data_IF_195717984115
#
_entry.id   IF_195717984115
#
_cell.length_a   1.000
_cell.length_b   1.000
_cell.length_c   1.000
_cell.angle_alpha   90.00
_cell.angle_beta   90.00
_cell.angle_gamma   90.00
#
_symmetry.space_group_name_H-M   'P 1'
#
loop_
_entity.id
_entity.type
_entity.pdbx_description
1 polymer ?
#
# COMPACT_ATOMS: atom_id res chain seq x y z
N UNK A 1 0.90 -23.76 8.20
CA UNK A 1 0.02 -23.00 8.12
C UNK A 1 0.69 -22.16 9.52
N UNK A 2 0.40 -20.74 9.12
CA UNK A 2 0.70 -19.86 9.76
C UNK A 2 -0.30 -18.65 10.73
N UNK A 3 -0.24 -19.80 11.81
CA UNK A 3 -1.40 -19.12 12.56
C UNK A 3 -1.44 -17.48 12.83
N UNK A 4 -0.03 -16.92 12.93
CA UNK A 4 0.16 -15.32 13.43
C UNK A 4 0.00 -14.75 12.08
N UNK A 5 0.61 -15.02 10.80
CA UNK A 5 -0.05 -14.97 9.83
C UNK A 5 -1.92 -14.60 9.44
N UNK A 6 -2.49 -15.62 10.00
CA UNK A 6 -3.95 -15.58 9.58
C UNK A 6 -4.24 -14.88 10.19
N UNK A 7 -4.09 -14.63 11.30
CA UNK A 7 -4.34 -13.34 12.24
C UNK A 7 -4.80 -12.43 11.46
N UNK A 8 -4.20 -12.06 10.66
CA UNK A 8 -4.28 -10.69 9.97
C UNK A 8 -4.95 -10.35 8.51
N UNK A 9 -5.18 -12.19 8.18
CA UNK A 9 -5.85 -12.41 6.95
C UNK A 9 -7.61 -12.14 6.61
N UNK A 10 -7.74 -10.85 7.31
CA UNK A 10 -9.10 -10.97 7.53
C UNK A 10 -9.83 -9.98 6.44
N UNK A 11 -10.63 -9.76 5.94
CA UNK A 11 -11.54 -8.62 5.11
C UNK A 11 -12.03 -8.02 5.86
N UNK A 12 -12.14 -6.43 5.58
CA UNK A 12 -12.92 -5.07 6.11
C UNK A 12 -14.07 -5.08 5.00
N UNK A 13 -15.27 -5.37 5.24
CA UNK A 13 -16.42 -5.98 4.57
C UNK A 13 -16.62 -4.28 3.74
N UNK A 14 -16.29 -3.28 4.66
CA UNK A 14 -16.75 -1.68 3.78
C UNK A 14 -16.19 -1.73 2.69
N UNK A 15 -14.67 -2.25 2.75
CA UNK A 15 -14.29 -2.13 1.60
C UNK A 15 -14.55 -2.82 -0.14
N UNK A 16 -15.79 -3.20 0.09
CA UNK A 16 -16.31 -4.23 -1.00
C UNK A 16 -18.14 -3.71 -1.21
N UNK A 17 -18.74 -3.82 -2.10
CA UNK A 17 -20.06 -3.81 -2.50
C UNK A 17 -20.33 -4.44 -3.26
N UNK A 18 -21.91 -5.08 -3.54
CA UNK A 18 -22.36 -5.74 -4.32
C UNK A 18 -22.76 -5.23 -5.53
N UNK A 19 -23.30 -5.66 -6.11
CA UNK A 19 -23.94 -5.32 -7.77
C UNK A 19 -23.76 -6.32 -8.62
N UNK A 20 -25.32 -6.83 -9.41
CA UNK A 20 -26.04 -7.68 -9.58
C UNK A 20 -25.41 -9.51 -9.56
N UNK A 21 -24.94 -9.50 -7.80
CA UNK A 21 -24.38 -10.73 -7.25
C UNK A 21 -23.26 -11.16 -7.42
N UNK A 22 -22.36 -9.74 -7.98
CA UNK A 22 -20.78 -9.52 -7.97
C UNK A 22 -19.98 -9.04 -6.61
N UNK A 23 -19.28 -9.00 -6.38
CA UNK A 23 -18.69 -8.57 -5.03
C UNK A 23 -17.33 -7.18 -6.09
N UNK A 24 -17.32 -6.24 -5.71
CA UNK A 24 -16.76 -5.23 -6.04
C UNK A 24 -16.00 -4.65 -4.97
N UNK A 25 -14.61 -4.21 -5.62
CA UNK A 25 -13.94 -3.30 -4.42
C UNK A 25 -14.38 -1.69 -4.50
N UNK A 26 -14.18 -0.97 -3.47
CA UNK A 26 -14.82 0.74 -3.42
C UNK A 26 -13.61 0.99 -4.30
N UNK A 27 -14.24 1.88 -5.65
CA UNK A 27 -13.71 2.68 -5.83
C UNK A 27 -13.29 4.43 -5.70
N UNK A 28 -12.08 5.48 -5.61
CA UNK A 28 -12.08 6.42 -5.82
C UNK A 28 -12.40 7.29 -6.76
N UNK A 29 -12.85 6.73 -8.20
CA UNK A 29 -13.25 7.44 -9.05
C UNK A 29 -14.79 7.49 -9.14
N UNK A 30 -15.12 8.11 -9.66
CA UNK A 30 -16.33 8.71 -10.27
C UNK A 30 -17.17 9.36 -9.11
N UNK A 31 -18.76 9.23 -8.84
CA UNK A 31 -19.12 9.56 -7.77
C UNK A 31 -19.17 8.83 -6.18
N UNK A 32 -18.17 7.69 -5.76
CA UNK A 32 -17.44 7.01 -4.61
C UNK A 32 -17.45 8.21 -4.18
N UNK A 33 -17.67 8.03 -2.54
CA UNK A 33 -17.39 8.44 -1.44
C UNK A 33 -16.59 8.18 -0.50
N UNK A 34 -16.83 6.27 -0.41
CA UNK A 34 -16.68 5.27 0.65
C UNK A 34 -15.37 5.74 1.20
N UNK A 35 -14.38 5.60 0.21
CA UNK A 35 -12.92 5.84 0.58
C UNK A 35 -12.39 7.13 0.90
N UNK A 36 -12.81 8.01 0.51
CA UNK A 36 -12.42 9.42 1.22
C UNK A 36 -13.33 9.87 2.35
N UNK A 37 -14.68 9.14 2.53
CA UNK A 37 -15.14 9.12 4.32
C UNK A 37 -13.93 8.75 4.62
N UNK A 38 -13.46 7.34 4.61
CA UNK A 38 -12.83 6.71 5.24
C UNK A 38 -11.49 7.83 5.47
N UNK A 39 -10.69 8.08 4.53
CA UNK A 39 -9.51 8.87 4.69
C UNK A 39 -9.61 10.24 5.45
N UNK A 40 -10.85 10.73 5.07
CA UNK A 40 -10.91 12.14 6.24
C UNK A 40 -11.17 11.42 7.47
N UNK A 41 -11.97 10.44 7.86
CA UNK A 41 -11.99 10.02 8.95
C UNK A 41 -10.59 9.36 9.92
N UNK A 42 -9.59 8.81 8.79
CA UNK A 42 -8.08 8.45 9.54
C UNK A 42 -7.41 9.62 9.68
N UNK A 43 -7.35 10.89 8.56
CA UNK A 43 -7.23 11.94 8.91
C UNK A 43 -7.04 12.55 10.26
N UNK A 44 -8.71 12.25 11.24
CA UNK A 44 -8.52 12.96 12.37
C UNK A 44 -7.97 12.34 13.49
N UNK A 45 -7.19 11.33 13.40
CA UNK A 45 -6.73 11.06 14.38
C UNK A 45 -5.00 11.36 14.46
N UNK A 46 -4.62 10.87 15.51
CA UNK A 46 -3.67 11.56 15.99
C UNK A 46 -1.94 10.47 14.92
N UNK A 47 -1.24 11.08 14.42
CA UNK A 47 -0.29 10.41 14.02
C UNK A 47 0.52 9.56 14.65
N UNK A 48 1.43 8.33 14.25
CA UNK A 48 2.33 7.62 15.03
C UNK A 48 3.63 7.64 14.14
N UNK A 49 4.09 7.64 15.24
CA UNK A 49 5.77 7.71 14.99
C UNK A 49 6.22 6.75 13.98
N UNK A 50 6.87 6.88 13.48
CA UNK A 50 7.45 6.24 11.98
C UNK A 50 8.58 4.81 12.59
N UNK A 51 9.28 5.09 13.72
CA UNK A 51 10.22 4.18 14.22
C UNK A 51 9.58 3.16 15.02
N UNK A 52 7.93 3.12 15.52
CA UNK A 52 6.73 2.53 16.23
C UNK A 52 6.56 1.94 15.12
N UNK A 53 5.96 2.40 13.73
CA UNK A 53 5.65 1.45 12.81
C UNK A 53 6.63 0.72 12.39
N UNK A 54 8.21 1.19 12.03
CA UNK A 54 8.84 0.31 11.62
C UNK A 54 8.88 -1.02 12.64
N UNK A 55 9.14 -0.43 13.95
CA UNK A 55 9.20 -1.50 15.28
C UNK A 55 8.03 -2.92 15.18
N UNK A 56 6.63 -2.01 15.26
CA UNK A 56 5.45 -3.25 14.81
C UNK A 56 5.61 -4.05 13.44
N UNK A 57 5.84 -3.79 12.38
CA UNK A 57 6.12 -4.04 11.25
C UNK A 57 7.33 -5.29 11.17
N UNK A 58 8.37 -4.90 11.78
CA UNK A 58 9.39 -5.84 11.89
C UNK A 58 9.30 -7.12 12.89
N UNK A 59 8.85 -6.87 13.85
CA UNK A 59 8.32 -7.90 15.18
C UNK A 59 7.36 -8.98 14.14
N UNK A 60 6.52 -8.26 13.60
CA UNK A 60 5.74 -9.51 12.89
C UNK A 60 6.35 -10.19 11.72
N UNK A 61 6.97 -9.22 11.02
CA UNK A 61 8.13 -10.20 9.74
C UNK A 61 8.51 -11.40 10.33
N UNK A 62 9.38 -10.93 11.49
CA UNK A 62 10.45 -12.07 12.26
C UNK A 62 9.44 -12.99 12.49
N UNK A 63 8.64 -12.64 13.32
CA UNK A 63 7.57 -14.02 14.08
C UNK A 63 6.30 -14.62 12.63
N UNK A 64 6.46 -14.33 11.73
CA UNK A 64 5.95 -14.88 10.59
C UNK A 64 7.34 -15.84 9.59
N UNK A 65 8.19 -15.52 10.53
CA UNK A 65 9.55 -16.24 9.28
C UNK A 65 10.35 -15.35 8.62
N UNK A 66 9.97 -14.05 8.51
CA UNK A 66 10.37 -13.45 7.30
C UNK A 66 11.50 -12.71 7.30
N UNK A 67 12.83 -13.09 6.93
CA UNK A 67 13.58 -12.03 7.52
C UNK A 67 13.81 -11.15 6.39
N UNK A 68 14.15 -9.92 7.13
CA UNK A 68 13.94 -8.48 6.56
C UNK A 68 15.68 -7.73 7.02
N UNK A 69 15.05 -6.10 6.80
CA UNK A 69 16.38 -5.26 7.37
C UNK A 69 16.15 -4.62 8.72
N UNK A 70 17.00 -4.03 9.14
CA UNK A 70 16.91 -3.43 10.21
C UNK A 70 16.66 -2.08 10.60
N UNK A 71 16.98 -1.22 9.23
CA UNK A 71 16.80 0.00 9.09
C UNK A 71 15.94 0.49 7.46
N UNK A 72 14.81 0.08 7.39
CA UNK A 72 13.89 0.13 6.25
C UNK A 72 13.90 1.59 5.58
N UNK A 73 14.13 2.65 6.04
CA UNK A 73 14.64 4.09 5.21
C UNK A 73 15.23 4.23 3.92
N UNK A 74 14.26 3.99 2.92
CA UNK A 74 15.31 4.26 1.42
C UNK A 74 14.60 5.97 0.83
N UNK A 75 15.78 6.21 0.48
CA UNK A 75 15.82 7.83 -0.49
C UNK A 75 15.05 6.94 -1.74
N UNK A 76 13.82 7.49 -1.59
CA UNK A 76 12.84 7.11 -3.24
C UNK A 76 13.43 7.46 -4.66
N UNK A 77 14.37 8.34 -4.72
CA UNK A 77 14.80 9.17 -5.65
C UNK A 77 15.80 7.75 -6.37
N UNK A 78 16.07 7.12 -5.19
CA UNK A 78 17.68 6.06 -5.59
C UNK A 78 17.21 4.54 -5.42
N UNK A 79 15.93 4.33 -5.77
CA UNK A 79 15.23 2.88 -5.21
C UNK A 79 16.20 2.43 -6.12
N UNK A 80 16.92 1.22 -6.23
CA UNK A 80 17.18 0.03 -7.22
C UNK A 80 16.99 -1.24 -6.66
N UNK A 81 15.97 -1.54 -7.53
CA UNK A 81 15.05 -2.99 -6.70
C UNK A 81 16.08 -4.27 -7.19
N UNK A 82 16.75 -4.35 -8.64
CA UNK A 82 17.80 -5.16 -8.78
C UNK A 82 18.76 -5.53 -7.64
N UNK A 83 19.21 -4.26 -6.96
CA UNK A 83 20.21 -4.01 -6.24
C UNK A 83 19.83 -4.63 -4.72
N UNK A 84 18.65 -4.54 -4.42
CA UNK A 84 17.70 -5.12 -2.86
C UNK A 84 17.42 -6.46 -3.32
N UNK A 85 17.01 -7.03 -4.86
CA UNK A 85 17.16 -7.97 -4.50
C UNK A 85 18.44 -8.81 -4.26
N UNK A 86 19.39 -8.62 -5.22
CA UNK A 86 20.75 -9.10 -4.82
C UNK A 86 21.04 -9.11 -3.17
N UNK A 87 21.25 -7.98 -2.84
CA UNK A 87 21.77 -7.62 -1.52
C UNK A 87 20.95 -8.69 -0.52
N UNK A 88 19.81 -8.94 -0.59
CA UNK A 88 18.57 -10.05 0.62
C UNK A 88 18.19 -11.10 -0.01
N UNK A 89 18.91 -11.74 -1.04
CA UNK A 89 18.83 -13.02 -1.74
C UNK A 89 17.19 -12.85 -2.10
N UNK A 90 16.27 -12.08 -2.78
CA UNK A 90 14.88 -12.75 -3.04
C UNK A 90 14.78 -13.14 -4.04
N UNK A 91 13.61 -14.04 -3.80
CA UNK A 91 13.47 -14.65 -5.32
C UNK A 91 13.17 -14.07 -6.51
N UNK A 92 12.02 -12.76 -6.16
CA UNK A 92 11.76 -11.81 -6.87
C UNK A 92 12.01 -10.77 -6.23
N UNK A 93 12.13 -9.76 -7.37
CA UNK A 93 12.54 -8.14 -7.07
C UNK A 93 11.12 -7.17 -6.43
N UNK A 94 9.80 -7.56 -7.15
CA UNK A 94 9.17 -6.97 -6.49
C UNK A 94 8.81 -7.86 -5.00
N UNK A 95 9.35 -9.07 -4.23
CA UNK A 95 9.30 -9.58 -2.65
C UNK A 95 9.40 -8.38 -1.95
N UNK A 96 8.46 -7.12 -2.13
CA UNK A 96 9.05 -5.90 -1.04
C UNK A 96 7.53 -5.64 -0.55
N UNK A 97 7.45 -5.31 0.55
CA UNK A 97 6.45 -4.06 1.49
C UNK A 97 6.65 -3.36 1.27
N UNK A 98 5.96 -2.20 1.36
CA UNK A 98 6.80 -0.47 1.31
C UNK A 98 5.71 0.65 1.71
N UNK A 99 5.76 1.31 2.41
CA UNK A 99 4.72 2.57 2.79
C UNK A 99 5.59 3.56 2.73
N UNK A 100 4.98 4.46 1.90
CA UNK A 100 5.06 6.01 1.70
C UNK A 100 3.80 6.93 3.12
N UNK A 101 4.49 8.20 3.44
CA UNK A 101 4.18 8.51 4.09
C UNK A 101 3.56 10.11 3.65
N UNK A 102 2.36 10.61 4.37
CA UNK A 102 2.08 12.47 4.12
C UNK A 102 3.25 13.33 4.58
N UNK A 103 3.46 13.99 4.40
CA UNK A 103 4.45 15.48 4.75
C UNK A 103 4.22 15.47 6.37
N UNK A 104 3.06 15.38 6.40
CA UNK A 104 2.60 15.51 8.07
C UNK A 104 2.20 14.41 9.38
N UNK A 105 3.11 13.23 8.30
CA UNK A 105 3.42 12.70 8.86
C UNK A 105 2.47 10.73 9.28
N UNK A 106 1.09 10.80 8.53
CA UNK A 106 0.67 10.23 8.21
C UNK A 106 1.02 8.88 7.31
N UNK A 107 0.56 7.58 7.51
CA UNK A 107 0.48 6.65 6.57
C UNK A 107 -0.25 7.06 5.07
N UNK A 108 0.20 7.12 4.20
CA UNK A 108 -1.13 7.65 3.25
C UNK A 108 -1.25 5.98 2.44
N UNK A 109 -0.54 4.94 2.30
CA UNK A 109 -0.73 3.75 1.84
C UNK A 109 0.55 2.23 2.05
N UNK A 110 -0.30 1.04 2.05
CA UNK A 110 0.95 0.29 2.42
C UNK A 110 0.45 -1.02 1.27
N UNK A 111 1.60 -1.18 0.33
CA UNK A 111 1.66 -1.76 -0.51
C UNK A 111 2.62 -2.37 -0.70
N UNK A 112 2.81 -3.54 -1.34
CA UNK A 112 3.88 -4.59 -2.44
C UNK A 112 4.96 -4.22 -3.69
N UNK A 113 5.22 -5.04 -3.89
CA UNK A 113 5.76 -5.34 -5.30
C UNK A 113 7.56 -3.88 -5.76
N UNK A 114 8.01 -3.58 -7.21
CA UNK A 114 8.55 -2.77 -7.22
C UNK A 114 8.27 -1.45 -7.87
N UNK A 115 7.07 -0.47 -7.84
CA UNK A 115 6.22 0.48 -8.16
C UNK A 115 6.19 1.32 -6.96
N UNK A 116 6.95 1.62 -6.20
CA UNK A 116 6.57 2.92 -5.86
C UNK A 116 6.61 4.17 -6.56
N UNK A 117 5.51 5.03 -6.14
CA UNK A 117 5.41 6.16 -6.84
C UNK A 117 5.13 7.06 -6.01
N UNK A 118 4.90 8.38 -6.45
CA UNK A 118 4.52 9.56 -5.82
C UNK A 118 3.54 10.37 -6.66
N UNK A 119 2.63 8.97 -6.95
CA UNK A 119 1.82 10.12 -8.18
C UNK A 119 0.71 10.82 -7.23
N UNK A 120 0.27 12.24 -7.90
CA UNK A 120 -0.80 12.80 -7.39
C UNK A 120 -0.84 14.00 -8.15
N UNK A 121 -2.80 13.86 -8.25
CA UNK A 121 -2.92 14.93 -9.24
C UNK A 121 -2.93 16.06 -9.29
N UNK A 122 -2.93 17.49 -10.40
CA UNK A 122 -2.62 18.66 -10.22
C UNK A 122 -3.98 19.40 -9.64
N UNK A 123 -5.29 18.72 -9.75
CA UNK A 123 -6.58 19.31 -9.77
C UNK A 123 -7.84 17.94 -9.48
N UNK A 124 -8.50 18.57 -8.97
CA UNK A 124 -10.39 17.11 -9.15
C UNK A 124 -10.47 17.24 -10.19
N UNK A 125 -10.30 18.07 -11.29
CA UNK A 125 -10.39 17.55 -13.06
C UNK A 125 -9.64 16.59 -13.32
N UNK A 126 -8.50 16.12 -12.92
CA UNK A 126 -8.18 14.65 -13.16
C UNK A 126 -8.07 13.67 -12.47
N UNK A 127 -9.02 13.39 -11.19
CA UNK A 127 -9.15 12.38 -10.92
C UNK A 127 -9.90 11.04 -11.41
N UNK A 128 -11.14 11.99 -12.52
CA UNK A 128 -11.31 10.33 -13.53
C UNK A 128 -11.39 10.94 -15.14
N UNK A 129 -10.07 11.39 -14.95
CA UNK A 129 -8.80 11.14 -16.69
C UNK A 129 -8.39 10.06 -16.68
N UNK A 130 -8.30 9.67 -17.77
CA UNK A 130 -7.91 7.91 -18.24
C UNK A 130 -6.82 8.35 -19.20
N UNK A 131 -6.16 7.48 -19.08
CA UNK A 131 -5.43 7.36 -21.21
C UNK A 131 -5.43 5.58 -21.44
N UNK A 132 -4.42 5.92 -22.45
CA UNK A 132 -4.02 4.09 -22.88
C UNK A 132 -2.99 4.10 -22.98
N UNK A 133 -3.19 3.24 -22.10
CA UNK A 133 -1.55 2.41 -22.01
C UNK A 133 -1.14 1.17 -22.79
N UNK A 134 -0.49 1.23 -23.55
CA UNK A 134 -0.12 0.19 -24.29
C UNK A 134 0.05 -1.78 -23.19
N UNK A 135 -0.50 -2.32 -23.52
CA UNK A 135 -0.08 -3.37 -22.69
C UNK A 135 0.57 -4.94 -23.53
N UNK A 136 1.62 -5.29 -23.61
CA UNK A 136 2.63 -6.07 -23.83
C UNK A 136 2.37 -7.33 -23.97
N UNK A 137 1.75 -7.39 -23.47
CA UNK A 137 0.73 -8.99 -23.41
C UNK A 137 -0.62 -8.74 -24.10
N UNK A 138 -1.21 -8.79 -24.19
CA UNK A 138 -2.57 -8.67 -24.84
C UNK A 138 -2.38 -7.82 -26.26
N UNK A 139 -1.10 -6.97 -26.29
CA UNK A 139 -0.85 -6.26 -27.45
C UNK A 139 -1.41 -5.25 -27.87
N UNK A 140 -2.64 -4.68 -26.59
CA UNK A 140 -3.51 -4.18 -27.65
C UNK A 140 -3.34 -2.49 -26.33
N UNK A 141 -3.55 -1.70 -26.91
CA UNK A 141 -3.99 -0.55 -26.03
C UNK A 141 -5.03 -0.35 -24.80
N UNK A 142 -4.91 -0.53 -23.48
CA UNK A 142 -6.06 -0.44 -22.53
C UNK A 142 -6.12 0.82 -22.18
N UNK A 143 -7.42 1.52 -21.60
CA UNK A 143 -7.49 2.92 -21.01
C UNK A 143 -7.47 2.21 -19.99
N UNK A 144 -6.31 2.92 -18.77
CA UNK A 144 -6.35 3.13 -17.00
C UNK A 144 -6.57 4.60 -16.71
N UNK A 145 -7.05 4.83 -15.78
CA UNK A 145 -7.20 5.48 -14.84
C UNK A 145 -5.64 6.58 -14.90
N UNK A 146 -5.80 7.47 -14.88
CA UNK A 146 -4.09 8.32 -15.15
C UNK A 146 -3.44 8.75 -13.65
N UNK A 147 -4.45 8.62 -12.66
CA UNK A 147 -3.94 8.58 -11.38
C UNK A 147 -4.21 7.62 -10.35
N UNK A 148 -3.13 7.19 -9.59
CA UNK A 148 -3.83 6.10 -8.86
C UNK A 148 -4.83 6.53 -7.65
N UNK A 149 -5.25 5.30 -6.73
CA UNK A 149 -5.97 5.67 -5.58
C UNK A 149 -5.50 6.60 -4.27
N UNK A 150 -4.98 6.52 -4.38
CA UNK A 150 -3.33 7.02 -3.31
C UNK A 150 -3.48 8.41 -3.48
N UNK A 151 -3.49 8.71 -4.46
CA UNK A 151 -2.79 10.26 -4.97
C UNK A 151 -4.15 10.54 -5.24
N UNK A 152 -4.90 10.39 -5.15
CA UNK A 152 -6.74 11.21 -5.34
C UNK A 152 -6.60 11.80 -4.08
N UNK A 153 -6.62 9.93 -2.96
CA UNK A 153 -6.94 10.72 -1.55
C UNK A 153 -6.39 11.38 -1.16
N UNK A 154 -5.10 11.75 -1.26
CA UNK A 154 -4.39 12.67 -0.45
C UNK A 154 -4.34 13.94 -1.64
N UNK A 155 -4.45 14.06 -1.85
CA UNK A 155 -4.94 15.51 -2.69
C UNK A 155 -6.00 15.94 -2.35
N UNK A 156 -7.23 15.08 -2.67
CA UNK A 156 -8.13 15.21 -1.94
C UNK A 156 -8.82 15.77 -0.71
N UNK A 157 -7.63 14.76 0.00
CA UNK A 157 -7.28 15.75 1.84
C UNK A 157 -7.07 16.78 1.75
N UNK A 158 -6.28 17.50 0.67
CA UNK A 158 -5.46 19.00 0.74
C UNK A 158 -3.74 18.55 1.61
N UNK A 159 -3.62 17.04 1.39
CA UNK A 159 -2.34 16.63 1.88
C UNK A 159 -1.12 16.44 1.12
N UNK A 160 0.10 16.24 1.26
CA UNK A 160 1.13 16.09 0.44
C UNK A 160 1.84 15.02 0.40
N UNK A 161 2.47 14.19 -0.53
CA UNK A 161 3.39 13.05 -0.33
C UNK A 161 5.08 13.59 0.71
N UNK A 162 5.29 12.77 1.13
CA UNK A 162 6.60 12.55 2.07
C UNK A 162 7.62 12.12 0.84
N UNK A 163 8.64 12.86 -0.04
CA UNK A 163 9.49 12.55 -0.85
C UNK A 163 10.89 12.08 -0.35
N UNK A 164 10.82 12.20 1.25
CA UNK A 164 12.19 12.86 2.14
C UNK A 164 12.53 11.22 2.01
N UNK A 165 11.75 10.13 2.30
CA UNK A 165 12.12 8.98 2.75
C UNK A 165 10.62 7.91 2.01
N UNK A 166 11.10 6.48 1.82
CA UNK A 166 10.23 5.38 1.97
C UNK A 166 10.36 4.26 2.87
N UNK A 167 9.56 3.20 3.01
CA UNK A 167 10.14 2.44 4.37
C UNK A 167 9.70 1.38 2.87
N UNK A 168 11.07 0.59 3.06
CA UNK A 168 10.87 -0.74 2.46
C UNK A 168 11.29 -2.08 3.27
N UNK A 169 10.52 -3.21 3.35
CA UNK A 169 10.85 -4.58 3.91
C UNK A 169 11.15 -5.30 2.37
N UNK A 170 12.35 -5.88 2.79
CA UNK A 170 12.38 -6.91 1.75
C UNK A 170 11.75 -8.46 2.34
N UNK A 171 11.13 -9.01 1.75
CA UNK A 171 10.48 -9.95 1.76
C UNK A 171 11.03 -11.54 2.09
N UNK A 172 11.90 -11.92 2.67
CA UNK A 172 12.95 -13.22 2.54
C UNK A 172 12.13 -14.19 3.32
N UNK A 173 12.00 -15.40 2.33
CA UNK A 173 11.66 -16.46 3.36
C UNK A 173 9.58 -16.66 3.31
N UNK A 174 9.14 -16.19 1.98
CA UNK A 174 7.63 -16.21 2.60
C UNK A 174 7.31 -17.20 2.55
N UNK A 175 6.34 -17.62 3.46
CA UNK A 175 5.80 -18.85 4.46
C UNK A 175 5.21 -19.89 3.36
N UNK A 176 5.95 -21.10 3.37
CA UNK A 176 4.87 -21.61 2.05
C UNK A 176 3.47 -21.69 1.85
N UNK A 177 2.55 -21.48 0.92
CA UNK A 177 1.52 -21.60 0.77
C UNK A 177 0.98 -20.00 0.80
N UNK A 178 1.98 -19.10 1.08
CA UNK A 178 1.28 -17.26 1.24
C UNK A 178 2.08 -16.72 -0.07
N UNK A 179 1.43 -16.02 -0.40
CA UNK A 179 1.86 -14.94 -1.21
C UNK A 179 2.47 -13.77 -0.98
N UNK A 180 2.97 -12.82 -1.77
CA UNK A 180 3.78 -11.24 -1.09
C UNK A 180 1.94 -10.36 -1.00
N UNK A 181 1.01 -10.55 -1.39
CA UNK A 181 -0.39 -9.71 -1.05
C UNK A 181 -0.98 -10.03 -0.13
N UNK A 182 -0.77 -11.71 0.37
CA UNK A 182 -1.14 -11.93 1.76
C UNK A 182 -0.28 -11.20 2.97
N UNK A 183 1.08 -11.14 2.69
CA UNK A 183 1.86 -9.94 3.51
C UNK A 183 1.25 -9.00 3.34
N UNK A 184 0.80 -8.18 2.25
CA UNK A 184 0.50 -6.78 2.20
C UNK A 184 -1.10 -6.87 2.96
N UNK A 185 -2.00 -7.87 3.02
CA UNK A 185 -2.99 -7.52 3.80
C UNK A 185 -2.67 -7.82 4.70
N UNK A 186 -1.58 -8.50 5.57
CA UNK A 186 -1.43 -9.13 7.18
C UNK A 186 -1.14 -7.87 7.39
N UNK A 187 0.03 -7.03 6.78
CA UNK A 187 1.07 -5.54 7.86
C UNK A 187 -0.60 -5.10 7.70
N UNK A 188 -1.08 -4.27 6.52
CA UNK A 188 -2.26 -3.42 6.73
C UNK A 188 -3.07 -3.75 7.71
N UNK A 189 -3.50 -4.76 8.25
CA UNK A 189 -4.28 -4.83 9.03
C UNK A 189 -3.71 -4.67 10.49
N UNK A 190 -2.70 -5.30 10.63
CA UNK A 190 -1.60 -5.18 11.81
C UNK A 190 -1.87 -3.85 12.39
N UNK A 191 -1.53 -3.08 11.12
CA UNK A 191 -1.35 -1.37 11.85
C UNK A 191 -2.54 -1.05 12.07
N UNK A 192 -3.94 -1.22 11.32
CA UNK A 192 -5.10 -1.20 11.64
C UNK A 192 -5.11 -1.97 13.33
N UNK A 193 -4.77 -2.75 13.76
CA UNK A 193 -4.54 -3.19 14.69
C UNK A 193 -4.00 -2.16 16.01
N UNK A 194 -3.18 -1.81 15.33
CA UNK A 194 -2.21 -1.18 16.36
C UNK A 194 -2.32 0.79 15.85
N UNK A 195 -3.77 0.77 15.46
CA UNK A 195 -4.09 2.00 15.64
C UNK A 195 -3.54 3.14 14.68
N UNK A 196 -2.67 2.88 13.43
CA UNK A 196 -2.08 3.48 12.81
C UNK A 196 -3.01 4.03 11.85
N UNK A 197 -2.77 5.24 11.73
CA UNK A 197 -4.29 5.80 10.74
C UNK A 197 -3.75 5.35 9.27
N UNK A 198 -4.56 5.33 8.40
CA UNK A 198 -3.94 4.94 7.00
C UNK A 198 -4.84 5.73 6.13
N UNK A 199 -4.28 6.27 5.11
CA UNK A 199 -5.45 7.58 4.63
C UNK A 199 -5.90 6.48 3.34
N UNK A 200 -4.97 6.05 3.13
CA UNK A 200 -5.78 4.89 1.54
C UNK A 200 -6.43 3.31 2.47
N UNK A 201 -6.77 3.24 3.53
CA UNK A 201 -7.12 2.60 4.76
C UNK A 201 -7.63 0.80 3.90
N UNK A 202 -8.07 1.16 2.54
CA UNK A 202 -8.05 0.00 2.14
C UNK A 202 -7.91 -0.96 0.98
N UNK A 203 -6.46 0.21 0.68
CA UNK A 203 -5.48 -0.34 -0.45
C UNK A 203 -4.75 -1.72 -0.45
N UNK A 204 -4.54 -2.35 0.89
CA UNK A 204 -4.21 -3.78 0.98
C UNK A 204 -4.84 -4.44 1.27
N UNK A 205 -5.97 -3.97 0.84
CA UNK A 205 -7.12 -5.63 0.72
C UNK A 205 -7.63 -6.23 -0.73
N UNK A 206 -6.86 -5.37 -1.70
CA UNK A 206 -7.24 -5.04 -2.93
C UNK A 206 -6.07 -6.23 -4.27
#
# INVERSE_FOLDING_TARGET
MNKILEKYLYRVPEAYYEYNGKQYMQSVHGKSYIRYNKAKEQAGYATVDVDMIIKHIKEFLNEIGISTIDNPIFNPQKLDYSRIKSEFDLEDERDLVWIKFTKDGYVGVVATSNDVNFDIPQSSHEYDRKHNVYNPYSKSYEETWLHNSSGILIHKLGKEWNRDFVLIFPLKNIPKGYKRADIEEAVGNLLIEKRVPILDYYSHLY
#
